data_IF_322272392381
#
_entry.id   IF_322272392381
#
_cell.length_a   1.000
_cell.length_b   1.000
_cell.length_c   1.000
_cell.angle_alpha   90.00
_cell.angle_beta   90.00
_cell.angle_gamma   90.00
#
_symmetry.space_group_name_H-M   'P 1'
#
loop_
_entity.id
_entity.type
_entity.pdbx_description
1 polymer ?
#
# COMPACT_ATOMS: atom_id res chain seq x y z
N UNK A 1 -8.27 15.83 23.29
CA UNK A 1 -6.73 15.70 22.98
C UNK A 1 -6.45 15.54 21.60
N UNK A 2 -5.25 16.01 21.66
CA UNK A 2 -4.18 16.16 20.46
C UNK A 2 -3.64 14.93 19.77
N UNK A 3 -4.61 13.81 18.73
CA UNK A 3 -3.98 12.67 18.11
C UNK A 3 -2.68 12.96 17.88
N UNK A 4 -1.90 11.85 18.23
CA UNK A 4 -0.54 12.15 17.70
C UNK A 4 -0.03 12.32 16.16
N UNK A 5 0.30 13.23 15.18
CA UNK A 5 0.62 13.46 14.08
C UNK A 5 1.26 12.22 13.48
N UNK A 6 1.76 11.52 13.93
CA UNK A 6 2.67 10.54 13.90
C UNK A 6 3.04 8.97 14.21
N UNK A 7 3.04 7.93 13.41
CA UNK A 7 3.60 6.68 14.19
C UNK A 7 4.71 6.42 14.59
N UNK A 8 4.98 5.75 16.40
CA UNK A 8 6.41 5.44 16.32
C UNK A 8 6.47 3.95 15.78
N UNK A 9 7.83 3.44 15.44
CA UNK A 9 7.71 2.06 15.63
C UNK A 9 7.29 0.88 15.86
N UNK A 10 6.97 0.60 17.25
CA UNK A 10 5.79 -0.54 17.72
C UNK A 10 4.22 -0.32 16.78
N UNK A 11 4.06 1.25 16.98
CA UNK A 11 2.20 1.47 16.24
C UNK A 11 2.37 1.18 15.01
N UNK A 12 3.82 1.35 13.77
CA UNK A 12 3.69 0.75 12.85
C UNK A 12 3.57 -0.88 12.64
N UNK A 13 4.10 -1.41 13.34
CA UNK A 13 4.31 -3.08 13.36
C UNK A 13 2.98 -3.17 13.85
N UNK A 14 2.02 -2.36 14.16
CA UNK A 14 1.15 -3.54 15.05
C UNK A 14 -0.08 -2.99 13.74
N UNK A 15 0.07 -1.75 13.21
CA UNK A 15 -0.80 -1.14 12.02
C UNK A 15 -0.49 -1.99 11.01
N UNK A 16 0.33 -2.38 10.53
CA UNK A 16 0.67 -3.44 9.39
C UNK A 16 0.38 -4.70 9.66
N UNK A 17 0.55 -5.45 11.00
CA UNK A 17 0.20 -6.59 11.68
C UNK A 17 -1.23 -6.52 11.50
N UNK A 18 -2.50 -5.98 11.96
CA UNK A 18 -3.74 -5.06 11.87
C UNK A 18 -3.67 -5.35 10.37
N UNK A 19 -3.49 -4.92 8.84
CA UNK A 19 -3.71 -5.04 7.89
C UNK A 19 -3.69 -6.41 7.47
N UNK A 20 -2.46 -6.90 7.82
CA UNK A 20 -2.57 -8.37 7.03
C UNK A 20 -3.33 -9.47 7.42
N UNK A 21 -4.15 -9.44 8.23
CA UNK A 21 -5.32 -10.00 9.10
C UNK A 21 -4.69 -11.73 9.01
N UNK A 22 -3.62 -12.37 9.54
CA UNK A 22 -3.26 -13.64 9.38
C UNK A 22 -4.16 -14.72 9.51
N UNK A 23 -4.89 -14.08 10.82
CA UNK A 23 -5.74 -15.67 10.93
C UNK A 23 -7.16 -15.36 10.01
N UNK A 24 -7.28 -15.05 9.20
CA UNK A 24 -8.15 -15.07 8.13
C UNK A 24 -8.60 -16.08 7.10
N UNK A 25 -9.89 -16.38 6.64
CA UNK A 25 -9.66 -17.27 5.77
C UNK A 25 -8.88 -17.38 4.28
N UNK A 26 -8.98 -17.89 3.57
CA UNK A 26 -7.49 -18.09 2.25
C UNK A 26 -7.93 -16.40 1.34
N UNK A 27 -9.40 -15.94 1.01
CA UNK A 27 -9.76 -14.81 -0.02
C UNK A 27 -9.72 -14.30 1.34
N UNK A 28 -9.65 -13.94 2.37
CA UNK A 28 -9.72 -12.85 3.05
C UNK A 28 -7.94 -12.76 3.62
N UNK A 29 -7.11 -13.78 4.00
CA UNK A 29 -5.60 -13.54 3.31
C UNK A 29 -4.67 -12.37 2.57
N UNK A 30 -5.17 -13.22 0.90
CA UNK A 30 -4.81 -12.71 -0.09
C UNK A 30 -5.30 -10.70 -0.22
N UNK A 31 -6.41 -10.19 0.68
CA UNK A 31 -6.90 -9.17 0.74
C UNK A 31 -5.76 -8.28 1.41
N UNK A 32 -5.60 -9.17 2.58
CA UNK A 32 -4.48 -8.64 3.59
C UNK A 32 -3.58 -8.19 3.13
N UNK A 33 -2.77 -9.32 2.62
CA UNK A 33 -1.85 -8.83 1.64
C UNK A 33 -1.61 -7.62 0.97
N UNK A 34 -2.22 -7.97 -0.02
CA UNK A 34 -2.96 -6.28 -0.65
C UNK A 34 -3.28 -4.80 0.47
N UNK A 35 -3.55 -5.05 1.06
CA UNK A 35 -3.97 -4.32 2.21
C UNK A 35 -2.40 -3.60 3.07
N UNK A 36 -1.65 -4.90 3.37
CA UNK A 36 -0.35 -4.93 4.31
C UNK A 36 0.41 -3.68 3.13
N UNK A 37 0.54 -4.41 1.77
CA UNK A 37 1.33 -3.39 0.86
C UNK A 37 0.90 -1.77 0.74
N UNK A 38 -0.15 -2.13 0.79
CA UNK A 38 -0.85 -0.25 0.49
C UNK A 38 -0.40 0.07 2.22
N UNK A 39 -0.08 -0.40 3.32
CA UNK A 39 0.62 0.58 4.24
C UNK A 39 1.64 0.66 3.83
N UNK A 40 2.69 -0.30 3.94
CA UNK A 40 4.00 -0.51 3.23
C UNK A 40 4.33 0.72 2.26
N UNK A 41 3.74 0.94 1.17
CA UNK A 41 4.04 1.64 0.60
C UNK A 41 3.38 3.19 0.69
N UNK A 42 3.02 3.49 2.12
CA UNK A 42 2.42 4.57 2.48
C UNK A 42 3.40 5.16 3.95
N UNK A 43 3.90 4.38 4.61
CA UNK A 43 4.68 3.95 5.73
C UNK A 43 6.28 4.03 4.68
N UNK A 44 7.07 3.23 3.87
CA UNK A 44 8.33 3.15 3.90
C UNK A 44 8.57 4.45 2.34
N UNK A 45 7.57 4.33 1.41
CA UNK A 45 7.95 5.22 0.47
C UNK A 45 7.27 6.89 0.19
N UNK A 46 6.06 6.62 1.47
CA UNK A 46 5.59 7.90 1.52
C UNK A 46 4.72 8.20 0.53
N UNK A 47 4.35 7.29 -0.16
CA UNK A 47 3.06 7.77 -1.06
C UNK A 47 1.60 8.41 -0.40
N UNK A 48 0.85 9.46 -0.83
CA UNK A 48 -0.15 9.38 -0.57
C UNK A 48 -1.15 8.82 -1.05
N UNK A 49 -2.64 8.58 -0.30
CA UNK A 49 -3.85 7.72 -1.06
C UNK A 49 -4.33 8.04 -2.46
N UNK A 50 -4.09 9.37 -3.11
CA UNK A 50 -4.38 9.41 -4.88
C UNK A 50 -3.60 8.65 -5.01
N UNK A 51 -1.89 8.77 -4.78
CA UNK A 51 -0.85 7.96 -5.35
C UNK A 51 -1.20 6.81 -5.75
N UNK A 52 -1.17 6.22 -4.69
CA UNK A 52 -1.46 4.84 -4.22
C UNK A 52 -2.60 4.29 -5.09
N UNK A 53 -3.80 5.30 -5.47
CA UNK A 53 -5.03 4.51 -5.63
C UNK A 53 -5.09 4.07 -7.12
N UNK A 54 -3.73 5.08 -7.50
CA UNK A 54 -3.19 5.25 -9.11
C UNK A 54 -1.96 4.46 -10.08
N UNK A 55 -1.43 4.00 -8.59
CA UNK A 55 -0.27 2.63 -8.81
C UNK A 55 -0.94 1.94 -9.97
N UNK A 56 0.02 1.69 -10.89
CA UNK A 56 -0.29 0.60 -12.17
C UNK A 56 0.94 -0.89 -11.76
N UNK A 57 0.83 -1.77 -12.56
CA UNK A 57 1.75 -2.74 -12.28
C UNK A 57 3.08 -2.66 -12.50
N UNK A 58 3.21 -1.84 -13.72
CA UNK A 58 4.83 -1.39 -14.35
C UNK A 58 5.13 -0.59 -13.30
N UNK A 59 4.84 -0.15 -12.27
CA UNK A 59 5.00 1.13 -10.87
C UNK A 59 5.55 0.18 -10.17
N UNK A 60 5.25 -1.36 -10.15
CA UNK A 60 5.33 -2.45 -8.73
C UNK A 60 6.27 -3.34 -9.31
N UNK A 61 6.60 -3.53 -10.64
CA UNK A 61 7.19 -4.76 -11.22
C UNK A 61 7.48 -4.65 -12.37
N UNK A 62 8.23 -4.68 -12.73
CA UNK A 62 9.24 -5.08 -14.18
C UNK A 62 10.15 -6.38 -14.09
N UNK A 63 9.52 -7.41 -15.08
CA UNK A 63 9.72 -8.56 -15.57
C UNK A 63 9.78 -9.72 -14.60
N UNK A 64 8.48 -9.10 -14.03
CA UNK A 64 8.16 -10.60 -12.98
C UNK A 64 8.40 -10.16 -12.13
N UNK A 65 9.89 -9.20 -11.76
CA UNK A 65 10.11 -8.47 -10.34
C UNK A 65 9.58 -7.53 -9.56
N UNK A 66 10.23 -7.14 -8.30
CA UNK A 66 9.74 -6.06 -7.84
C UNK A 66 10.69 -5.11 -8.20
N UNK A 67 10.37 -3.73 -8.61
CA UNK A 67 11.52 -2.88 -8.59
C UNK A 67 11.97 -2.56 -7.69
N UNK A 68 13.39 -1.90 -7.95
CA UNK A 68 14.53 -1.32 -7.15
C UNK A 68 14.07 -0.18 -6.38
N UNK A 69 13.33 0.90 -7.48
CA UNK A 69 12.56 2.16 -7.04
C UNK A 69 11.77 2.40 -7.76
N UNK A 70 10.71 3.12 -6.69
CA UNK A 70 9.43 3.54 -7.11
C UNK A 70 9.59 5.16 -8.04
N UNK A 71 9.03 4.78 -9.02
CA UNK A 71 8.74 6.02 -9.99
C UNK A 71 7.60 6.79 -10.05
N UNK A 72 7.57 7.73 -9.29
CA UNK A 72 5.71 8.35 -9.38
C UNK A 72 6.10 9.68 -10.23
N UNK A 73 5.08 9.56 -11.24
CA UNK A 73 5.59 9.81 -12.41
C UNK A 73 4.32 10.93 -11.95
N UNK A 74 4.31 12.41 -13.58
CA UNK A 74 3.70 13.41 -13.00
C UNK A 74 2.05 13.00 -13.45
N UNK A 75 1.56 11.85 -14.15
CA UNK A 75 0.44 11.39 -14.57
C UNK A 75 -0.15 11.11 -12.74
N UNK A 76 0.43 10.47 -12.12
CA UNK A 76 0.12 10.16 -10.43
C UNK A 76 0.34 11.11 -9.76
N UNK A 77 0.91 12.22 -9.43
CA UNK A 77 1.80 13.38 -8.66
C UNK A 77 1.07 14.39 -8.85
N UNK A 78 -0.35 15.11 -7.65
CA UNK A 78 -1.04 15.90 -7.58
C UNK A 78 -0.17 17.27 -8.07
N UNK A 79 1.30 17.59 -7.97
CA UNK A 79 2.28 18.43 -8.27
C UNK A 79 2.60 18.14 -9.80
N UNK A 80 1.97 17.77 -10.52
CA UNK A 80 3.15 17.13 -11.58
C UNK A 80 4.40 17.20 -11.44
N UNK A 81 4.96 16.83 -10.36
CA UNK A 81 6.34 16.89 -10.24
C UNK A 81 6.84 15.11 -10.25
N UNK A 82 7.87 14.46 -10.72
CA UNK A 82 8.12 13.13 -10.48
C UNK A 82 9.05 13.37 -9.67
N UNK A 83 9.24 12.29 -8.76
CA UNK A 83 9.86 12.14 -7.65
C UNK A 83 10.59 10.00 -7.63
N UNK A 84 11.29 9.43 -7.78
CA UNK A 84 11.83 8.46 -7.64
C UNK A 84 12.06 8.38 -5.96
N UNK A 85 11.28 7.16 -5.55
CA UNK A 85 12.07 6.20 -4.15
C UNK A 85 12.08 4.91 -4.07
N UNK A 86 13.20 5.00 -3.10
CA UNK A 86 14.23 3.71 -3.23
C UNK A 86 13.43 2.64 -2.40
N UNK A 87 13.43 1.38 -2.93
CA UNK A 87 12.46 0.54 -2.03
C UNK A 87 12.94 -0.01 -1.39
N UNK A 88 12.63 -0.27 0.30
CA UNK A 88 13.02 -0.56 1.32
C UNK A 88 12.98 -1.88 1.41
N UNK A 89 13.65 -2.73 2.42
CA UNK A 89 13.47 -4.23 2.37
C UNK A 89 12.23 -4.42 2.79
N UNK A 90 11.59 -3.93 3.97
CA UNK A 90 10.13 -4.11 4.32
C UNK A 90 9.26 -4.11 2.91
N UNK A 91 9.54 -3.27 2.15
CA UNK A 91 7.81 -2.89 0.98
C UNK A 91 8.90 -3.58 -0.27
N UNK A 92 10.30 -3.84 -0.35
CA UNK A 92 10.69 -5.24 -1.26
C UNK A 92 9.66 -6.58 -1.13
N UNK A 93 10.27 -7.06 0.17
CA UNK A 93 9.08 -8.26 0.86
C UNK A 93 7.63 -8.15 0.77
N UNK A 94 7.43 -6.73 0.91
CA UNK A 94 6.08 -7.04 0.75
C UNK A 94 5.35 -6.98 -0.71
N UNK A 95 6.03 -6.81 -1.65
CA UNK A 95 6.28 -6.94 -2.78
C UNK A 95 6.43 -8.36 -3.10
N UNK A 96 6.78 -8.73 -3.16
CA UNK A 96 7.61 -10.40 -3.09
C UNK A 96 6.18 -11.54 -3.08
N UNK A 97 5.44 -11.22 -1.85
CA UNK A 97 4.65 -11.70 -1.27
C UNK A 97 3.34 -11.10 -2.05
N UNK A 98 3.44 -10.27 -2.08
CA UNK A 98 2.44 -9.52 -3.07
C UNK A 98 1.78 -10.53 -4.84
N UNK A 99 3.04 -10.70 -5.33
CA UNK A 99 3.17 -10.98 -6.11
C UNK A 99 2.56 -12.62 -6.59
N UNK A 100 3.13 -12.85 -5.04
CA UNK A 100 3.23 -14.75 -5.38
C UNK A 100 1.69 -14.79 -4.92
N UNK A 101 1.21 -14.36 -3.83
CA UNK A 101 0.20 -15.07 -3.45
C UNK A 101 -1.13 -14.41 -4.45
N UNK A 102 -0.59 -13.36 -5.74
CA UNK A 102 -1.62 -12.99 -6.73
C UNK A 102 -1.39 -13.40 -7.87
N UNK A 103 -1.08 -15.07 -8.55
CA UNK A 103 -0.47 -15.71 -9.42
C UNK A 103 -0.66 -15.14 -10.67
N UNK A 104 -2.58 -14.53 -11.30
CA UNK A 104 -2.83 -14.08 -11.86
C UNK A 104 -2.04 -12.72 -12.47
N UNK A 105 -1.31 -11.99 -11.62
CA UNK A 105 -0.97 -10.61 -12.23
C UNK A 105 0.11 -10.80 -13.25
N UNK A 106 0.79 -12.42 -12.84
CA UNK A 106 1.49 -12.62 -14.46
C UNK A 106 1.11 -12.41 -15.63
N UNK A 107 -0.42 -12.81 -15.61
CA UNK A 107 -1.32 -11.98 -17.06
C UNK A 107 -1.67 -10.69 -17.72
N UNK A 108 -1.43 -9.67 -16.39
CA UNK A 108 -1.60 -8.41 -16.44
C UNK A 108 -0.66 -7.79 -17.07
N UNK A 109 -1.17 -6.43 -17.66
CA UNK A 109 -0.20 -5.72 -18.57
C UNK A 109 0.31 -4.34 -17.82
N UNK A 110 1.41 -4.19 -17.53
CA UNK A 110 1.71 -3.31 -17.21
C UNK A 110 0.98 -1.55 -16.59
N UNK A 111 0.39 -1.14 -17.71
CA UNK A 111 -0.96 -0.04 -17.51
C UNK A 111 -1.74 -0.24 -16.68
N UNK A 112 -2.14 -1.13 -16.18
CA UNK A 112 -3.13 -2.14 -15.26
C UNK A 112 -3.07 -1.53 -14.31
N UNK A 113 -4.09 -1.00 -13.40
CA UNK A 113 -4.08 -0.36 -12.23
C UNK A 113 -3.67 -1.47 -11.30
N UNK A 114 -2.80 -1.76 -10.21
CA UNK A 114 -2.31 -2.48 -8.97
C UNK A 114 -3.12 -2.66 -8.02
N UNK A 115 -4.52 -2.50 -8.17
CA UNK A 115 -5.37 -2.95 -7.28
C UNK A 115 -6.69 -4.00 -8.02
N UNK A 116 -6.37 -4.41 -8.87
CA UNK A 116 -7.92 -4.62 -9.26
C UNK A 116 -7.77 -6.06 -9.51
N UNK A 117 -8.56 -6.36 -8.94
CA UNK A 117 -8.88 -7.95 -8.97
C UNK A 117 -10.03 -8.35 -9.74
N UNK A 118 -9.23 -9.35 -10.47
CA UNK A 118 -10.17 -9.72 -11.75
C UNK A 118 -10.91 -9.49 -12.52
N UNK A 119 -10.76 -9.09 -13.51
CA UNK A 119 -11.27 -8.71 -14.86
C UNK A 119 -12.19 -6.93 -14.86
N UNK A 120 -11.38 -6.28 -14.69
CA UNK A 120 -11.36 -4.67 -15.13
C UNK A 120 -12.56 -3.71 -14.23
N UNK A 121 -13.40 -4.67 -13.30
CA UNK A 121 -14.77 -4.12 -12.41
C UNK A 121 -14.47 -3.20 -11.01
N UNK A 122 -13.65 -3.41 -10.27
CA UNK A 122 -13.43 -2.80 -9.08
C UNK A 122 -12.30 -2.50 -8.89
N UNK A 123 -11.85 -1.10 -9.33
CA UNK A 123 -10.47 -0.43 -8.34
C UNK A 123 -10.48 0.15 -7.37
N UNK A 124 -9.70 0.04 -6.62
CA UNK A 124 -9.80 0.52 -5.18
C UNK A 124 -9.81 1.83 -5.15
N UNK A 125 -10.76 2.57 -4.18
CA UNK A 125 -11.19 4.04 -4.21
C UNK A 125 -9.88 4.34 -2.86
N UNK A 126 -9.99 5.73 -2.97
CA UNK A 126 -9.33 6.77 -2.25
C UNK A 126 -10.19 6.49 -0.76
N UNK A 127 -11.56 6.66 -0.60
CA UNK A 127 -12.67 6.05 0.31
C UNK A 127 -11.91 4.70 1.31
N UNK A 128 -12.00 3.78 0.19
CA UNK A 128 -11.69 2.55 0.62
C UNK A 128 -10.56 2.08 1.39
N UNK A 129 -9.16 2.97 0.66
CA UNK A 129 -8.21 3.06 1.55
C UNK A 129 -8.28 3.60 2.58
N UNK A 130 -8.76 4.44 2.88
CA UNK A 130 -9.06 5.31 4.38
C UNK A 130 -9.62 4.74 4.90
N UNK A 131 -10.83 3.41 4.65
CA UNK A 131 -11.79 2.50 5.10
C UNK A 131 -10.50 1.72 5.68
N UNK A 132 -9.71 0.87 5.11
CA UNK A 132 -9.03 0.48 5.44
C UNK A 132 -7.72 0.46 6.61
N UNK A 133 -7.21 1.31 6.48
CA UNK A 133 -6.19 1.90 6.99
C UNK A 133 -7.12 2.64 8.48
N UNK A 134 -8.13 2.99 8.54
CA UNK A 134 -9.38 3.75 9.93
C UNK A 134 -9.28 1.91 10.45
N UNK A 135 -9.76 1.14 10.12
CA UNK A 135 -9.94 -0.21 10.72
C UNK A 135 -8.63 -0.76 11.53
N UNK A 136 -7.85 -0.95 10.42
CA UNK A 136 -6.47 -1.24 11.18
C UNK A 136 -5.98 -0.59 12.19
N UNK A 137 -6.20 0.72 11.76
CA UNK A 137 -6.14 1.73 13.33
C UNK A 137 -6.55 1.27 14.80
N UNK A 138 -7.73 1.13 14.47
CA UNK A 138 -8.83 0.49 15.46
C UNK A 138 -8.56 -0.75 16.45
N UNK A 139 -8.16 -1.73 15.12
CA UNK A 139 -7.75 -3.06 15.23
C UNK A 139 -6.62 -3.03 16.19
N UNK A 140 -5.35 -3.01 15.79
CA UNK A 140 -4.25 -2.72 15.91
C UNK A 140 -3.63 -1.56 17.30
N UNK A 141 -3.80 -0.38 16.97
CA UNK A 141 -4.08 0.32 18.16
C UNK A 141 -4.60 1.24 19.08
N UNK A 142 -6.43 0.65 18.87
CA UNK A 142 -7.72 1.05 19.85
C UNK A 142 -7.75 2.15 19.13
N UNK A 143 -7.47 3.23 18.14
CA UNK A 143 -7.55 4.82 18.05
C UNK A 143 -7.84 4.39 16.36
N UNK A 144 -8.19 5.74 15.70
CA UNK A 144 -8.16 6.11 14.58
C UNK A 144 -7.15 6.25 13.59
N UNK A 145 -6.57 5.60 13.18
CA UNK A 145 -5.54 6.27 11.59
C UNK A 145 -6.05 6.69 10.58
N UNK A 146 -5.20 7.46 10.04
CA UNK A 146 -5.89 7.46 8.43
C UNK A 146 -4.65 8.15 7.42
N UNK A 147 -4.48 7.99 6.44
CA UNK A 147 -3.38 8.01 5.55
C UNK A 147 -2.71 9.14 5.44
N UNK A 148 -3.08 10.26 5.86
CA UNK A 148 -2.22 11.67 5.64
C UNK A 148 -1.21 11.01 7.02
N UNK A 149 -1.61 10.74 8.21
CA UNK A 149 -0.54 9.69 9.33
C UNK A 149 0.64 8.96 9.08
N UNK A 150 -0.31 8.02 7.67
CA UNK A 150 1.63 7.31 7.54
C UNK A 150 2.31 8.16 7.01
N UNK A 151 1.74 9.16 5.73
CA UNK A 151 2.75 9.44 4.88
C UNK A 151 4.03 10.95 5.80
N UNK A 152 2.90 11.41 6.97
CA UNK A 152 3.71 12.56 8.44
C UNK A 152 4.83 11.38 8.56
N UNK A 153 4.54 10.11 9.08
CA UNK A 153 5.51 9.25 9.79
C UNK A 153 6.99 9.51 8.44
N UNK A 154 6.22 8.70 7.54
CA UNK A 154 7.67 8.46 6.41
C UNK A 154 8.71 10.27 6.98
N UNK A 155 8.06 10.85 6.47
CA UNK A 155 8.88 12.59 6.73
C UNK A 155 9.41 12.73 8.14
N UNK A 156 9.13 12.30 9.12
CA UNK A 156 9.83 12.55 10.34
C UNK A 156 11.23 11.46 10.02
#
# INVERSE_FOLDING_TARGET
MHTPKTLNVTEQHQLLDALLSRDAPHKSFRKGIRNYLIGCLMLEAGLRVGEVVSLQMSHLYFAGKPVQNLVLTSKITKNHKERTVPVSTRLKNALEEYWTEHPWLNSIEGDTIAWDRLCGRNTLTTRQVERIINRAGWKGLGRPVNPHMLRHTFAT
#
